data_IF_790177230300
#
_entry.id   IF_790177230300
#
_cell.length_a   1.000
_cell.length_b   1.000
_cell.length_c   1.000
_cell.angle_alpha   90.00
_cell.angle_beta   90.00
_cell.angle_gamma   90.00
#
_symmetry.space_group_name_H-M   'P 1'
#
loop_
_entity.id
_entity.type
_entity.pdbx_description
1 polymer ?
#
# COMPACT_ATOMS: atom_id res chain seq x y z
N UNK A 1 19.14 0.38 -8.16
CA UNK A 1 18.00 -0.63 -7.10
C UNK A 1 17.20 -0.74 -8.04
N UNK A 2 16.91 -2.23 -8.11
CA UNK A 2 15.55 -2.74 -8.86
C UNK A 2 14.26 -2.30 -8.17
N UNK A 3 13.49 -2.18 -9.00
CA UNK A 3 11.84 -1.67 -8.59
C UNK A 3 11.16 -3.36 -8.64
N UNK A 4 10.97 -3.76 -7.42
CA UNK A 4 9.95 -4.47 -6.32
C UNK A 4 8.38 -4.58 -7.16
N UNK A 5 7.80 -5.27 -7.89
CA UNK A 5 6.20 -4.96 -8.25
C UNK A 5 5.31 -6.44 -7.58
N UNK A 6 4.41 -5.75 -7.08
CA UNK A 6 3.17 -6.86 -6.31
C UNK A 6 2.67 -7.21 -7.66
N UNK A 7 2.54 -8.94 -7.56
CA UNK A 7 1.60 -9.77 -8.47
C UNK A 7 0.58 -10.26 -8.00
N UNK A 8 -0.48 -10.52 -8.81
CA UNK A 8 -0.68 -11.78 -7.91
C UNK A 8 -0.99 -13.38 -8.54
N UNK A 9 -0.26 -13.99 -7.59
CA UNK A 9 -0.06 -15.57 -8.01
C UNK A 9 -1.69 -16.29 -8.56
N UNK A 10 -1.52 -16.35 -9.54
CA UNK A 10 -2.56 -16.98 -10.45
C UNK A 10 -2.40 -18.64 -10.32
N UNK A 11 -1.06 -19.00 -10.35
CA UNK A 11 -0.78 -20.24 -10.38
C UNK A 11 -0.19 -20.55 -9.38
N UNK A 12 -0.22 -20.98 -8.14
CA UNK A 12 0.84 -21.99 -7.03
C UNK A 12 1.74 -22.50 -7.31
N UNK A 13 2.68 -22.21 -7.33
CA UNK A 13 3.83 -23.52 -7.00
C UNK A 13 4.03 -23.81 -5.89
N UNK A 14 3.99 -25.07 -5.38
CA UNK A 14 4.46 -25.33 -4.07
C UNK A 14 5.32 -25.00 -3.60
N UNK A 15 6.33 -24.09 -4.02
CA UNK A 15 7.68 -23.53 -3.78
C UNK A 15 7.59 -22.02 -2.88
N UNK A 16 5.97 -21.23 -3.70
CA UNK A 16 5.86 -19.91 -3.54
C UNK A 16 4.74 -19.87 -2.90
N UNK A 17 5.27 -19.05 -1.88
CA UNK A 17 4.18 -18.64 -0.60
C UNK A 17 3.53 -17.51 -0.88
N UNK A 18 2.62 -16.88 -0.92
CA UNK A 18 2.21 -15.91 -0.68
C UNK A 18 2.50 -14.59 0.59
N UNK A 19 2.83 -13.76 -0.11
CA UNK A 19 3.19 -12.51 1.11
C UNK A 19 1.63 -12.49 1.83
N UNK A 20 2.06 -12.61 3.36
CA UNK A 20 1.20 -12.11 4.41
C UNK A 20 0.96 -10.67 4.06
N UNK A 21 -0.13 -9.93 3.82
CA UNK A 21 -0.06 -8.49 4.46
C UNK A 21 -0.65 -7.81 5.55
N UNK A 22 -0.11 -6.89 6.01
CA UNK A 22 -0.98 -5.71 7.17
C UNK A 22 -1.28 -4.85 6.49
N UNK A 23 -2.47 -5.03 7.57
CA UNK A 23 -3.38 -3.85 7.16
C UNK A 23 -3.63 -2.57 8.17
N UNK A 24 -3.03 -1.58 7.51
CA UNK A 24 -3.10 -0.44 9.01
C UNK A 24 -3.86 0.80 8.88
N UNK A 25 -4.82 0.68 9.18
CA UNK A 25 -5.78 2.05 9.16
C UNK A 25 -4.91 3.26 9.24
N UNK A 26 -4.97 4.19 8.48
CA UNK A 26 -4.74 5.63 8.71
C UNK A 26 -6.24 6.63 8.47
N UNK A 27 -5.74 7.72 8.83
CA UNK A 27 -6.93 8.90 8.76
C UNK A 27 -6.21 9.92 8.52
N UNK A 28 -5.63 10.36 7.47
CA UNK A 28 -4.90 11.57 6.84
C UNK A 28 -5.74 12.26 7.71
N UNK A 29 -4.82 13.43 8.08
CA UNK A 29 -5.31 15.46 8.74
C UNK A 29 -6.23 15.94 7.55
N UNK A 30 -7.27 16.01 8.07
CA UNK A 30 -8.26 16.90 7.43
C UNK A 30 -8.98 15.95 6.54
N UNK A 31 -8.97 14.64 6.20
CA UNK A 31 -9.80 13.77 5.92
C UNK A 31 -11.17 13.36 6.73
N UNK A 32 -12.46 13.20 6.20
CA UNK A 32 -13.61 13.32 6.78
C UNK A 32 -13.66 11.60 7.67
N UNK A 33 -13.86 11.62 9.10
CA UNK A 33 -13.97 10.38 9.69
C UNK A 33 -14.00 9.28 9.01
N UNK A 34 -15.22 9.36 8.33
CA UNK A 34 -15.84 8.21 7.43
C UNK A 34 -14.74 7.64 6.59
N UNK A 35 -14.06 8.17 5.75
CA UNK A 35 -12.71 7.66 5.09
C UNK A 35 -11.98 6.53 5.81
N UNK A 36 -12.04 5.45 5.15
CA UNK A 36 -11.26 5.00 5.95
C UNK A 36 -9.77 4.28 5.04
N UNK A 37 -8.92 5.10 5.03
CA UNK A 37 -7.53 4.66 4.20
C UNK A 37 -6.54 3.69 4.77
N UNK A 38 -6.00 2.90 3.94
CA UNK A 38 -5.42 1.71 4.82
C UNK A 38 -3.28 2.14 4.05
N UNK A 39 -2.53 1.84 5.02
CA UNK A 39 -1.53 1.75 4.68
C UNK A 39 -1.48 -0.13 4.24
N UNK A 40 -1.01 -0.60 2.69
CA UNK A 40 -0.58 -2.28 2.81
C UNK A 40 0.76 -2.50 3.04
N UNK A 41 1.13 -3.21 4.18
CA UNK A 41 2.81 -3.56 4.60
C UNK A 41 2.93 -5.20 4.12
N UNK A 42 4.20 -5.15 4.28
CA UNK A 42 4.68 -6.61 4.84
C UNK A 42 4.68 -6.98 6.25
N UNK A 43 5.10 -7.63 6.35
CA UNK A 43 5.29 -8.24 8.29
C UNK A 43 6.54 -7.40 8.82
N UNK A 44 7.36 -7.02 8.08
CA UNK A 44 8.34 -5.97 8.71
C UNK A 44 7.66 -4.76 9.13
N UNK A 45 6.66 -4.18 8.23
CA UNK A 45 6.42 -2.79 8.18
C UNK A 45 7.37 -1.92 7.57
N UNK A 46 8.03 -2.09 6.76
CA UNK A 46 9.13 -1.30 6.74
C UNK A 46 9.06 -1.41 4.84
N UNK A 47 8.29 -2.24 4.55
CA UNK A 47 7.62 -2.10 3.25
C UNK A 47 6.81 -2.69 2.86
N UNK A 48 5.77 -2.21 1.73
CA UNK A 48 4.63 -1.72 1.52
C UNK A 48 4.01 -1.43 -0.01
N UNK A 49 2.68 -1.47 -0.68
CA UNK A 49 2.17 -0.97 -1.85
C UNK A 49 2.65 0.16 -1.90
N UNK A 50 3.05 0.60 -2.90
CA UNK A 50 3.30 1.77 -3.06
C UNK A 50 2.29 2.01 -5.18
N UNK A 51 1.55 3.05 -5.24
CA UNK A 51 1.32 3.23 -6.06
C UNK A 51 2.49 4.34 -7.11
N UNK A 52 2.95 4.04 -8.05
CA UNK A 52 3.48 5.15 -8.97
C UNK A 52 3.47 6.29 -9.49
N UNK A 53 1.36 6.12 -9.00
CA UNK A 53 1.16 6.89 -9.99
C UNK A 53 -0.26 7.85 -8.51
N UNK A 54 0.20 8.92 -7.58
CA UNK A 54 0.03 9.38 -6.58
C UNK A 54 -1.79 9.60 -7.40
N UNK A 55 -2.88 9.58 -6.64
CA UNK A 55 -4.41 10.07 -6.96
C UNK A 55 -4.97 9.77 -7.98
N UNK A 56 -4.22 9.49 -9.06
CA UNK A 56 -5.30 9.28 -10.18
C UNK A 56 -4.57 8.10 -11.12
N UNK A 57 -4.46 6.61 -10.69
CA UNK A 57 -3.59 5.90 -11.22
C UNK A 57 -4.57 5.63 -12.61
N UNK A 58 -3.77 5.27 -13.63
CA UNK A 58 -4.30 4.70 -14.79
C UNK A 58 -4.26 3.23 -14.64
N UNK A 59 -5.34 2.39 -15.65
CA UNK A 59 -5.51 1.15 -15.78
C UNK A 59 -4.06 0.21 -16.03
N UNK A 60 -3.23 0.93 -16.72
CA UNK A 60 -1.79 -0.11 -16.65
C UNK A 60 -1.17 0.74 -15.30
N UNK A 61 -1.34 0.97 -14.36
CA UNK A 61 -0.69 1.20 -13.43
C UNK A 61 0.06 -0.38 -12.13
N UNK A 62 0.96 -0.72 -12.36
CA UNK A 62 1.19 -1.72 -11.58
C UNK A 62 1.40 -1.19 -10.16
N UNK A 63 1.08 -1.80 -9.27
CA UNK A 63 1.59 -1.77 -7.50
C UNK A 63 3.35 -1.89 -7.62
N UNK A 64 3.90 -1.20 -6.76
CA UNK A 64 5.47 -1.31 -6.38
C UNK A 64 5.24 -1.71 -5.11
N UNK A 65 6.66 -3.05 -4.87
CA UNK A 65 6.21 -3.27 -3.79
C UNK A 65 8.34 -2.28 -3.22
N UNK A 66 8.22 -1.34 -2.45
CA UNK A 66 8.77 -0.49 -1.78
C UNK A 66 8.79 -0.06 -0.27
N UNK A 67 10.15 0.32 0.59
CA UNK A 67 10.08 1.06 1.69
C UNK A 67 9.01 2.23 1.47
N UNK A 68 8.27 1.75 2.78
CA UNK A 68 7.27 2.73 2.88
C UNK A 68 8.04 4.47 3.81
N UNK A 69 7.79 5.42 2.96
CA UNK A 69 7.81 6.93 3.72
C UNK A 69 7.16 7.58 5.00
N UNK A 70 7.38 7.51 6.25
CA UNK A 70 6.63 7.91 7.06
C UNK A 70 7.06 9.33 7.31
N UNK A 71 6.44 10.24 6.73
CA UNK A 71 6.79 11.72 8.06
C UNK A 71 6.42 11.86 9.16
N UNK A 72 7.47 12.80 9.49
CA UNK A 72 7.77 13.15 11.19
C UNK A 72 6.68 14.16 11.82
N UNK A 73 5.41 13.23 12.04
CA UNK A 73 4.28 13.79 12.52
C UNK A 73 3.72 13.12 13.85
N UNK A 74 2.80 13.86 14.84
CA UNK A 74 1.73 13.03 15.45
C UNK A 74 0.69 13.62 14.90
N UNK A 75 -0.41 12.56 14.61
CA UNK A 75 -0.11 11.37 14.07
C UNK A 75 0.63 11.45 12.87
N UNK A 76 1.68 10.20 12.43
CA UNK A 76 2.41 10.27 11.39
C UNK A 76 1.78 10.42 10.03
N UNK A 77 2.46 11.16 8.99
CA UNK A 77 1.77 11.12 7.94
C UNK A 77 2.08 10.31 6.62
N UNK A 78 1.96 9.67 5.56
CA UNK A 78 1.67 9.04 4.79
C UNK A 78 1.43 9.40 3.52
N UNK A 79 2.53 9.51 2.54
CA UNK A 79 2.09 10.00 1.09
C UNK A 79 0.89 9.83 0.45
N UNK A 80 0.03 10.54 0.07
CA UNK A 80 -1.38 9.65 -1.11
C UNK A 80 -0.64 8.37 -2.02
N UNK A 81 0.03 8.28 -2.74
CA UNK A 81 0.40 6.84 -3.44
C UNK A 81 1.12 5.96 -2.74
N UNK A 82 0.39 6.33 -1.27
CA UNK A 82 0.67 5.07 0.03
C UNK A 82 -0.25 4.52 0.07
N UNK A 83 -1.13 5.59 0.50
CA UNK A 83 -2.80 5.12 0.73
C UNK A 83 -3.75 4.50 -0.39
N UNK A 84 -4.12 3.64 0.19
CA UNK A 84 -5.15 3.03 -0.29
C UNK A 84 -6.69 2.86 0.09
N UNK A 85 -7.57 2.76 -0.33
CA UNK A 85 -9.30 2.91 -0.37
C UNK A 85 -10.12 1.68 -0.22
N UNK A 86 -10.34 0.68 0.15
CA UNK A 86 -11.08 -0.01 0.10
C UNK A 86 -12.59 0.13 0.48
N UNK A 87 -13.10 -0.23 -0.90
CA UNK A 87 -14.66 0.21 -1.27
C UNK A 87 -15.46 -1.17 -1.05
N UNK A 88 -16.41 -1.34 0.01
CA UNK A 88 -17.06 -2.81 -0.70
C UNK A 88 -18.30 -2.81 -2.04
N UNK A 89 -17.98 -3.87 -2.39
CA UNK A 89 -18.91 -4.44 -3.54
C UNK A 89 -20.20 -4.22 -3.44
#
# INVERSE_FOLDING_TARGET
MATELVFAILQPNPDEKPTEWNLLKHIPPGAPHTAQYLIISADDEAKGWVSSEPGTPSEETQIQFRVLIVGKSDPPTYPLNQLFEIVPA
#
